data_IF_087266151175
#
_entry.id   IF_087266151175
#
_cell.length_a   1.000
_cell.length_b   1.000
_cell.length_c   1.000
_cell.angle_alpha   90.00
_cell.angle_beta   90.00
_cell.angle_gamma   90.00
#
_symmetry.space_group_name_H-M   'P 1'
#
loop_
_entity.id
_entity.type
_entity.pdbx_description
1 polymer ?
#
# COMPACT_ATOMS: atom_id res chain seq x y z
N UNK A 1 -7.68 -6.83 14.26
CA UNK A 1 -7.44 -5.13 13.93
C UNK A 1 -6.26 -5.19 14.77
N UNK A 2 -5.15 -6.27 14.66
CA UNK A 2 -3.34 -6.25 15.47
C UNK A 2 -2.26 -6.08 14.79
N UNK A 3 -2.47 -5.38 13.47
CA UNK A 3 -1.48 -5.22 12.45
C UNK A 3 -1.12 -3.63 11.81
N UNK A 4 -1.57 -2.47 13.23
CA UNK A 4 -0.70 -1.32 12.84
C UNK A 4 0.40 -1.16 13.87
N UNK A 5 1.57 -0.93 13.26
CA UNK A 5 2.89 -0.46 14.13
C UNK A 5 2.73 0.61 14.62
N UNK A 6 2.22 0.34 15.92
CA UNK A 6 2.82 1.92 16.50
C UNK A 6 3.56 2.82 16.13
N UNK A 7 4.37 3.03 15.26
CA UNK A 7 5.26 3.41 15.01
C UNK A 7 5.49 4.44 13.58
N UNK A 8 4.15 3.66 13.36
CA UNK A 8 4.03 3.91 11.71
C UNK A 8 2.74 4.55 11.36
N UNK A 9 2.85 5.87 10.97
CA UNK A 9 1.48 6.42 10.21
C UNK A 9 0.70 5.59 9.35
N UNK A 10 -0.56 5.47 9.55
CA UNK A 10 -1.07 4.49 8.31
C UNK A 10 -2.05 5.33 7.38
N UNK A 11 -1.98 4.58 6.51
CA UNK A 11 -2.44 5.94 4.90
C UNK A 11 -3.45 4.79 4.24
N UNK A 12 -4.31 5.33 3.86
CA UNK A 12 -5.37 5.11 3.58
C UNK A 12 -5.64 6.25 2.37
N UNK A 13 -4.82 5.60 0.79
CA UNK A 13 -4.79 6.45 -0.37
C UNK A 13 -6.31 6.34 -1.38
N UNK A 14 -7.32 7.54 -1.29
CA UNK A 14 -7.83 7.05 -2.16
C UNK A 14 -7.58 8.14 -3.35
N UNK A 15 -8.37 7.47 -4.57
CA UNK A 15 -7.98 8.02 -5.95
C UNK A 15 -6.46 7.56 -6.28
N UNK A 16 -6.01 6.46 -5.93
CA UNK A 16 -4.74 5.99 -5.88
C UNK A 16 -3.86 6.41 -7.16
N UNK A 17 -4.95 6.25 -7.97
CA UNK A 17 -4.33 6.03 -9.49
C UNK A 17 -3.22 4.70 -9.85
N UNK A 18 -2.11 4.97 -10.44
CA UNK A 18 -1.09 4.12 -10.70
C UNK A 18 -0.53 3.75 -9.70
N UNK A 19 -0.44 4.48 -8.39
CA UNK A 19 0.45 4.52 -7.12
C UNK A 19 1.53 5.43 -7.23
N UNK A 20 1.46 6.50 -8.15
CA UNK A 20 2.62 7.32 -7.65
C UNK A 20 2.99 7.89 -5.97
N UNK A 21 1.71 8.17 -5.50
CA UNK A 21 1.96 8.20 -3.82
C UNK A 21 2.10 7.45 -3.03
N UNK A 22 1.51 6.80 -2.75
CA UNK A 22 2.28 5.28 -1.83
C UNK A 22 3.86 4.99 -2.46
N UNK A 23 4.06 4.72 -3.68
CA UNK A 23 5.39 4.94 -3.58
C UNK A 23 6.24 5.76 -3.32
N UNK A 24 6.17 6.98 -3.04
CA UNK A 24 6.59 8.29 -2.63
C UNK A 24 6.73 8.14 -0.52
N UNK A 25 5.81 7.51 -0.19
CA UNK A 25 5.63 7.01 1.07
C UNK A 25 6.11 5.81 1.49
N UNK A 26 6.24 4.91 0.49
CA UNK A 26 7.64 3.80 1.00
C UNK A 26 9.21 3.95 0.77
N UNK A 27 8.94 5.10 -0.04
CA UNK A 27 10.69 5.19 -0.18
C UNK A 27 10.98 6.01 0.92
N UNK A 28 10.10 7.10 1.25
CA UNK A 28 10.46 8.14 2.61
C UNK A 28 11.02 7.67 3.77
N UNK A 29 11.95 7.93 3.90
CA UNK A 29 12.15 7.62 5.51
C UNK A 29 12.98 8.87 6.23
N UNK A 30 12.61 9.00 7.38
CA UNK A 30 13.10 9.78 8.53
C UNK A 30 14.11 9.52 9.61
N UNK A 31 15.36 9.74 9.47
CA UNK A 31 16.65 8.99 10.22
C UNK A 31 16.58 7.77 10.51
N UNK A 32 16.64 6.98 9.17
CA UNK A 32 16.93 5.98 8.46
C UNK A 32 15.39 4.94 8.96
N UNK A 33 14.81 5.10 8.92
CA UNK A 33 13.80 4.05 9.38
C UNK A 33 12.31 4.37 8.59
N UNK A 34 11.71 3.97 7.91
CA UNK A 34 10.06 4.00 7.62
C UNK A 34 8.92 4.52 8.44
N UNK A 35 8.29 5.68 7.34
CA UNK A 35 7.66 6.83 8.68
C UNK A 35 5.97 5.94 8.41
N UNK A 36 5.68 5.63 7.07
CA UNK A 36 4.48 5.54 6.49
C UNK A 36 4.24 4.05 6.34
N UNK A 37 3.05 3.91 6.49
CA UNK A 37 2.65 1.92 6.50
C UNK A 37 0.92 2.17 5.73
N UNK A 38 0.64 1.65 4.47
CA UNK A 38 0.56 1.71 3.35
C UNK A 38 -0.74 1.09 3.52
N UNK A 39 -2.09 1.38 4.19
CA UNK A 39 -2.90 -0.25 4.76
C UNK A 39 -3.70 -0.27 3.49
N UNK A 40 -3.93 0.73 2.74
CA UNK A 40 -5.03 0.52 1.58
C UNK A 40 -4.90 1.44 0.44
N UNK A 41 -5.17 0.98 -0.56
CA UNK A 41 -5.01 1.91 -1.56
C UNK A 41 -6.54 1.18 -2.57
N UNK A 42 -7.14 2.71 -3.17
CA UNK A 42 -8.43 2.42 -3.69
C UNK A 42 -8.73 3.18 -5.36
N UNK A 43 -8.96 2.48 -6.15
CA UNK A 43 -8.93 2.77 -6.94
C UNK A 43 -10.02 2.30 -8.25
N UNK A 44 -10.68 3.40 -8.81
CA UNK A 44 -11.70 2.88 -9.60
C UNK A 44 -11.60 2.77 -10.91
N UNK A 45 -10.56 3.63 -12.05
CA UNK A 45 -10.26 3.35 -13.19
C UNK A 45 -8.92 1.49 -13.84
N UNK A 46 -9.62 1.21 -14.63
CA UNK A 46 -9.27 -0.36 -14.33
C UNK A 46 -7.66 -0.39 -15.17
N UNK A 47 -7.28 0.85 -15.96
CA UNK A 47 -5.72 0.69 -15.92
C UNK A 47 -5.36 0.78 -14.99
N UNK A 48 -5.35 1.95 -14.22
CA UNK A 48 -4.58 2.72 -12.83
C UNK A 48 -5.02 1.94 -12.13
N UNK A 49 -5.71 1.02 -11.91
CA UNK A 49 -6.09 -0.17 -11.20
C UNK A 49 -5.04 -1.50 -11.04
N UNK A 50 -5.22 -2.19 -12.06
CA UNK A 50 -3.97 -3.00 -12.48
C UNK A 50 -2.53 -2.84 -12.18
N UNK A 51 -2.10 -1.19 -12.76
CA UNK A 51 -0.79 -0.70 -12.45
C UNK A 51 -0.88 -0.76 -11.04
N UNK A 52 -1.62 -0.16 -10.22
CA UNK A 52 -1.82 -0.30 -9.08
C UNK A 52 -1.56 -1.22 -7.95
N UNK A 53 -1.96 -2.48 -8.25
CA UNK A 53 -2.09 -4.02 -7.99
C UNK A 53 -0.71 -4.24 -7.89
N UNK A 54 0.05 -4.21 -9.23
CA UNK A 54 1.26 -5.00 -9.60
C UNK A 54 2.28 -3.95 -8.77
N UNK A 55 2.21 -2.81 -8.78
CA UNK A 55 3.05 -1.86 -7.71
C UNK A 55 3.17 -2.39 -6.37
N UNK A 56 1.73 -2.28 -5.66
CA UNK A 56 1.56 -2.76 -4.22
C UNK A 56 1.77 -4.48 -4.34
N UNK A 57 2.26 -5.29 -5.36
CA UNK A 57 2.80 -6.48 -5.57
C UNK A 57 4.09 -6.27 -4.77
N UNK A 58 4.50 -5.64 -5.93
CA UNK A 58 6.53 -5.58 -6.24
C UNK A 58 6.48 -4.75 -5.17
N UNK A 59 5.94 -3.71 -4.19
CA UNK A 59 6.40 -3.21 -2.97
C UNK A 59 6.64 -4.32 -1.85
N UNK A 60 5.77 -5.27 -1.67
CA UNK A 60 5.90 -6.30 -0.23
C UNK A 60 7.42 -7.03 -0.76
N UNK A 61 7.90 -6.79 -1.54
CA UNK A 61 9.61 -7.71 -1.30
C UNK A 61 10.44 -6.63 -1.68
N UNK A 62 10.38 -5.20 -2.10
CA UNK A 62 11.61 -4.72 -2.20
C UNK A 62 12.54 -4.62 -1.10
N UNK A 63 12.24 -4.72 0.09
CA UNK A 63 12.84 -4.46 1.27
C UNK A 63 13.18 -6.08 2.15
N UNK A 64 13.28 -6.86 1.44
CA UNK A 64 13.34 -8.15 2.11
C UNK A 64 12.19 -8.63 2.98
N UNK A 65 11.83 -7.98 3.35
CA UNK A 65 10.53 -8.32 4.95
C UNK A 65 9.38 -8.52 3.74
N UNK A 66 8.99 -10.06 4.01
CA UNK A 66 8.14 -10.78 2.80
C UNK A 66 6.58 -10.25 4.23
N UNK A 67 5.95 -9.59 3.70
CA UNK A 67 4.51 -9.27 3.69
C UNK A 67 3.55 -9.72 3.07
N UNK A 68 2.83 -10.41 3.52
CA UNK A 68 1.51 -11.10 2.68
C UNK A 68 0.36 -10.45 2.55
N UNK A 69 -0.29 -9.93 1.48
CA UNK A 69 -0.68 -8.75 0.97
C UNK A 69 -2.39 -9.77 1.70
N UNK A 70 -3.38 -9.03 2.36
CA UNK A 70 -4.45 -9.66 2.66
C UNK A 70 -5.29 -8.99 1.33
N UNK A 71 -6.07 -9.81 0.64
CA UNK A 71 -6.34 -10.05 -0.41
C UNK A 71 -8.00 -9.42 -0.16
N UNK A 72 -8.37 -8.46 -0.70
CA UNK A 72 -9.63 -7.68 0.00
C UNK A 72 -10.22 -7.93 -1.83
N UNK A 73 -11.31 -8.60 -1.66
CA UNK A 73 -11.86 -8.79 -3.20
C UNK A 73 -13.41 -8.09 -2.54
N UNK A 74 -13.08 -7.55 -3.76
CA UNK A 74 -14.25 -5.94 -3.54
C UNK A 74 -15.54 -6.12 -3.70
N UNK A 75 -15.64 -7.43 -4.21
CA UNK A 75 -17.03 -8.44 -4.37
C UNK A 75 -17.57 -9.22 -3.38
N UNK A 76 -17.02 -8.94 -1.96
CA UNK A 76 -17.43 -9.66 -1.46
C UNK A 76 -18.38 -9.11 -0.10
N UNK A 77 -18.33 -7.64 -0.14
CA UNK A 77 -18.69 -6.50 0.57
C UNK A 77 -20.89 -6.76 0.19
N UNK A 78 -21.49 -7.17 -0.05
CA UNK A 78 -22.86 -7.46 0.34
C UNK A 78 -23.21 -7.83 1.31
#
# INVERSE_FOLDING_TARGET
MKYISQDKIPVIDLFAGPGGLAEGFSAFQAKGRDVFNICLSVEKDHFAHRTLELRSFFRQFSQGHFRVPIRVRLEELR
#
